data_IF_337208987427
#
_entry.id   IF_337208987427
#
_cell.length_a   1.000
_cell.length_b   1.000
_cell.length_c   1.000
_cell.angle_alpha   90.00
_cell.angle_beta   90.00
_cell.angle_gamma   90.00
#
_symmetry.space_group_name_H-M   'P 1'
#
loop_
_entity.id
_entity.type
_entity.pdbx_description
1 polymer ?
#
# COMPACT_ATOMS: atom_id res chain seq x y z
N UNK A 1 2.77 3.33 -30.98
CA UNK A 1 3.27 4.77 -30.75
C UNK A 1 3.71 5.51 -29.62
N UNK A 2 4.37 6.27 -29.43
CA UNK A 2 4.26 7.16 -27.94
C UNK A 2 4.44 8.54 -28.62
N UNK A 3 3.69 9.57 -28.36
CA UNK A 3 3.60 10.62 -28.56
C UNK A 3 5.09 12.02 -28.77
N UNK A 4 5.35 12.55 -30.00
CA UNK A 4 6.64 13.07 -29.62
C UNK A 4 6.69 14.52 -28.55
N UNK A 5 6.45 14.61 -28.16
CA UNK A 5 6.53 15.35 -26.71
C UNK A 5 5.82 15.28 -25.22
N UNK A 6 6.74 14.35 -24.69
CA UNK A 6 6.83 14.31 -23.16
C UNK A 6 7.28 15.75 -22.87
N UNK A 7 6.37 16.58 -22.26
CA UNK A 7 6.30 17.47 -21.66
C UNK A 7 7.52 17.94 -20.72
N UNK A 8 8.26 18.81 -21.22
CA UNK A 8 9.91 18.42 -20.03
C UNK A 8 9.39 18.73 -18.52
N UNK A 9 8.20 19.13 -18.56
CA UNK A 9 7.30 18.98 -16.83
C UNK A 9 7.24 17.97 -16.00
N UNK A 10 6.62 17.07 -17.10
CA UNK A 10 6.30 16.07 -17.25
C UNK A 10 7.47 15.17 -16.89
N UNK A 11 8.64 14.99 -16.99
CA UNK A 11 10.01 14.67 -16.78
C UNK A 11 10.41 14.92 -15.42
N UNK A 12 10.07 16.65 -15.21
CA UNK A 12 10.39 16.72 -14.00
C UNK A 12 9.55 16.56 -12.73
N UNK A 13 8.20 16.46 -12.97
CA UNK A 13 7.26 15.90 -12.04
C UNK A 13 8.06 14.57 -11.88
N UNK A 14 8.21 13.83 -13.10
CA UNK A 14 8.63 12.26 -12.18
C UNK A 14 10.04 12.51 -11.59
N UNK A 15 10.53 13.14 -11.85
CA UNK A 15 11.78 12.55 -11.25
C UNK A 15 11.90 13.31 -9.38
N UNK A 16 10.56 14.63 -9.29
CA UNK A 16 10.79 15.53 -8.21
C UNK A 16 9.99 14.23 -7.13
N UNK A 17 9.35 13.19 -7.70
CA UNK A 17 8.09 11.81 -7.30
C UNK A 17 9.70 11.19 -7.15
N UNK A 18 10.03 11.08 -5.41
CA UNK A 18 11.34 10.19 -5.48
C UNK A 18 10.69 8.73 -5.66
N UNK A 19 9.94 8.18 -7.36
CA UNK A 19 9.14 7.08 -7.51
C UNK A 19 10.50 6.30 -7.32
N UNK A 20 11.37 5.75 -7.53
CA UNK A 20 12.49 4.71 -7.19
C UNK A 20 12.78 4.09 -5.61
N UNK A 21 12.34 5.21 -4.69
CA UNK A 21 12.48 5.09 -3.66
C UNK A 21 11.12 4.48 -2.82
N UNK A 22 11.68 3.41 -1.67
CA UNK A 22 10.60 2.79 -0.87
C UNK A 22 10.62 3.00 0.55
N UNK A 23 9.67 3.08 1.44
CA UNK A 23 10.07 3.20 3.07
C UNK A 23 10.38 1.87 2.82
N UNK A 24 10.91 2.08 4.48
CA UNK A 24 11.49 0.49 5.01
C UNK A 24 10.28 -0.66 5.13
N UNK A 25 10.31 -1.56 5.29
CA UNK A 25 9.58 -2.61 5.17
C UNK A 25 8.81 -2.51 6.81
N UNK A 26 9.46 -2.26 8.10
CA UNK A 26 9.27 -1.49 9.28
C UNK A 26 8.47 -0.70 9.07
N UNK A 27 8.13 0.07 8.47
CA UNK A 27 6.84 1.22 8.54
C UNK A 27 5.90 1.14 7.65
N UNK A 28 6.02 -0.20 7.01
CA UNK A 28 4.21 -0.75 6.16
C UNK A 28 3.96 -1.64 7.03
N UNK A 29 4.57 -2.96 7.05
CA UNK A 29 4.70 -4.24 7.51
C UNK A 29 4.84 -4.58 9.78
N UNK A 30 3.87 -5.42 9.42
CA UNK A 30 3.98 -5.35 11.45
C UNK A 30 3.40 -6.75 11.15
N UNK A 31 3.54 -7.30 12.44
CA UNK A 31 2.83 -8.50 13.18
C UNK A 31 2.27 -8.93 13.67
N UNK A 32 1.27 -9.65 14.19
CA UNK A 32 -0.40 -9.32 14.85
C UNK A 32 -1.15 -8.04 15.14
N UNK A 33 0.03 -7.07 15.05
CA UNK A 33 -0.55 -5.44 15.49
C UNK A 33 0.42 -4.63 14.97
N UNK A 34 0.12 -3.00 15.21
CA UNK A 34 1.20 -1.89 14.62
C UNK A 34 2.20 -1.67 15.69
N UNK A 35 2.36 -2.14 16.69
CA UNK A 35 3.21 -2.27 17.75
C UNK A 35 4.90 -3.10 17.40
N UNK A 36 4.42 -4.53 16.32
CA UNK A 36 5.52 -4.99 15.80
C UNK A 36 5.73 -5.35 14.75
N UNK A 37 7.10 -4.23 14.27
CA UNK A 37 7.15 -4.15 12.67
C UNK A 37 8.19 -4.84 12.58
N UNK A 38 7.83 -5.27 10.75
CA UNK A 38 8.73 -6.56 10.55
C UNK A 38 9.52 -5.80 9.47
N UNK A 39 11.02 -5.99 10.02
CA UNK A 39 11.74 -5.99 8.92
C UNK A 39 12.96 -6.74 7.89
N UNK A 40 12.20 -8.36 7.98
CA UNK A 40 12.41 -9.33 6.83
C UNK A 40 10.68 -9.51 6.52
N UNK A 41 10.59 -8.60 5.11
CA UNK A 41 9.47 -9.05 4.19
C UNK A 41 9.50 -10.38 3.39
N UNK A 42 8.59 -11.12 3.78
CA UNK A 42 8.44 -12.21 2.56
C UNK A 42 8.13 -11.59 0.96
N UNK A 43 8.18 -12.25 0.32
CA UNK A 43 8.50 -12.06 -1.11
C UNK A 43 7.16 -11.53 -1.85
N UNK A 44 6.16 -11.83 -0.98
CA UNK A 44 4.75 -10.89 -1.67
C UNK A 44 4.57 -9.68 -1.04
N UNK A 45 5.35 -9.14 0.65
CA UNK A 45 4.96 -8.07 1.22
C UNK A 45 6.07 -7.15 0.50
N UNK A 46 7.11 -7.79 0.09
CA UNK A 46 8.49 -6.88 -1.20
C UNK A 46 7.58 -6.36 -2.07
N UNK A 47 6.73 -7.22 -2.65
CA UNK A 47 5.72 -6.71 -4.08
C UNK A 47 4.78 -5.88 -3.87
N UNK A 48 4.19 -5.89 -2.68
CA UNK A 48 3.59 -4.64 -1.84
C UNK A 48 4.48 -3.81 -2.38
N UNK A 49 5.22 -3.62 -1.45
CA UNK A 49 6.28 -2.53 -1.32
C UNK A 49 7.04 -1.64 -2.55
N UNK A 50 7.01 -2.28 -3.22
CA UNK A 50 7.52 -2.01 -4.85
C UNK A 50 6.56 -1.93 -5.26
N UNK A 51 5.30 -1.47 -5.56
CA UNK A 51 3.74 -1.79 -6.20
C UNK A 51 4.20 0.10 -6.05
N UNK A 52 3.46 0.86 -7.55
CA UNK A 52 3.12 2.47 -7.33
C UNK A 52 2.20 2.70 -6.49
N UNK A 53 2.42 4.03 -6.23
CA UNK A 53 1.41 4.57 -5.60
C UNK A 53 1.37 6.26 -5.85
N UNK A 54 -0.07 6.81 -5.97
CA UNK A 54 -0.03 8.42 -6.31
C UNK A 54 1.28 9.01 -4.91
N UNK A 55 1.81 10.27 -5.66
CA UNK A 55 2.85 10.97 -5.45
C UNK A 55 3.96 10.03 -4.11
N UNK A 56 3.95 8.43 -4.72
CA UNK A 56 4.63 7.91 -3.87
C UNK A 56 4.20 7.77 -2.51
N UNK A 57 3.57 7.82 -2.01
CA UNK A 57 2.79 7.82 -1.10
C UNK A 57 2.68 6.44 -0.02
N UNK A 58 2.52 5.32 -0.58
CA UNK A 58 2.83 3.48 -0.11
C UNK A 58 2.08 3.95 1.22
N UNK A 59 0.51 4.20 1.03
CA UNK A 59 -0.18 4.02 1.93
C UNK A 59 -0.59 3.14 2.73
N UNK A 60 -0.45 2.15 2.88
CA UNK A 60 -0.79 0.42 2.71
C UNK A 60 0.16 0.49 3.95
N UNK A 61 -0.19 -0.03 5.13
CA UNK A 61 0.12 -1.10 5.68
C UNK A 61 -0.71 -1.91 6.34
N UNK A 62 0.01 -2.99 6.43
CA UNK A 62 -0.48 -4.61 6.36
C UNK A 62 -0.18 -5.21 7.82
N UNK A 63 -1.13 -5.79 8.28
CA UNK A 63 -0.52 -6.47 9.54
C UNK A 63 -0.63 -8.20 9.21
N UNK A 64 -0.06 -8.72 9.62
CA UNK A 64 0.39 -10.20 9.07
C UNK A 64 -0.21 -10.69 10.92
N UNK A 65 -1.02 -11.85 10.35
CA UNK A 65 -1.79 -12.57 11.84
C UNK A 65 -1.84 -14.00 11.13
N UNK A 66 -0.73 -14.86 11.86
CA UNK A 66 -0.86 -16.61 11.12
C UNK A 66 -0.59 -16.19 9.61
N UNK A 67 -2.02 -16.73 9.18
CA UNK A 67 -1.94 -17.01 7.05
C UNK A 67 -2.79 -15.69 6.58
N UNK A 68 -3.01 -14.73 7.73
CA UNK A 68 -3.81 -13.70 7.01
C UNK A 68 -3.33 -12.14 7.01
N UNK A 69 -3.28 -11.83 5.83
CA UNK A 69 -2.69 -10.44 5.47
C UNK A 69 -4.10 -9.49 5.74
N UNK A 70 -3.97 -8.80 7.20
CA UNK A 70 -5.32 -7.46 6.72
C UNK A 70 -4.13 -5.74 6.20
N UNK A 71 -4.88 -5.61 5.73
CA UNK A 71 -3.91 -4.21 4.65
C UNK A 71 -5.44 -3.23 5.53
N UNK A 72 -4.64 -2.12 5.47
CA UNK A 72 -5.28 -0.87 6.11
C UNK A 72 -4.58 0.23 5.61
N UNK A 73 -5.64 1.17 5.43
CA UNK A 73 -5.23 2.76 4.40
C UNK A 73 -4.47 3.51 5.36
N UNK A 74 -3.64 4.44 5.78
CA UNK A 74 -3.20 5.19 6.51
C UNK A 74 -3.45 6.69 5.45
N UNK A 75 -4.29 6.94 5.84
CA UNK A 75 -4.77 8.32 4.97
C UNK A 75 -3.89 9.39 5.04
N UNK A 76 -3.38 10.14 4.09
CA UNK A 76 -2.25 11.39 4.10
C UNK A 76 -3.14 12.13 4.37
N UNK A 77 -2.66 13.22 5.09
CA UNK A 77 -3.15 13.83 5.01
C UNK A 77 -3.43 15.83 4.19
N UNK A 78 -4.71 15.71 3.82
CA UNK A 78 -4.17 17.33 3.17
C UNK A 78 -4.93 16.46 1.75
N UNK A 79 -4.42 14.96 1.45
CA UNK A 79 -4.73 14.40 0.22
C UNK A 79 -6.05 14.08 -0.43
N UNK A 80 -7.04 13.66 0.18
CA UNK A 80 -7.79 13.92 -0.13
C UNK A 80 -8.96 14.84 -0.42
N UNK A 81 -8.50 16.02 -0.41
CA UNK A 81 -9.02 17.31 -0.08
C UNK A 81 -9.57 18.32 -1.31
N UNK A 82 -9.05 17.73 -2.96
CA UNK A 82 -9.27 18.41 -3.99
C UNK A 82 -9.82 17.28 -5.10
N UNK A 83 -10.06 16.20 -5.08
CA UNK A 83 -10.58 15.32 -6.15
C UNK A 83 -11.77 14.24 -5.50
N UNK A 84 -13.20 14.40 -5.83
CA UNK A 84 -14.34 14.18 -5.58
C UNK A 84 -14.09 12.53 -4.89
N UNK A 85 -13.27 11.31 -4.89
CA UNK A 85 -12.98 10.43 -4.93
C UNK A 85 -11.65 9.89 -4.21
N UNK A 86 -11.56 8.72 -3.38
CA UNK A 86 -10.31 8.89 -2.78
C UNK A 86 -9.27 7.76 -3.54
N UNK A 87 -8.02 8.38 -4.17
CA UNK A 87 -7.22 7.80 -4.94
C UNK A 87 -6.45 7.06 -4.14
N UNK A 88 -6.14 7.46 -3.09
CA UNK A 88 -5.39 6.35 -2.11
C UNK A 88 -6.65 4.72 -1.79
N UNK A 89 -7.41 4.82 -1.74
CA UNK A 89 -8.46 3.79 -2.28
C UNK A 89 -8.11 2.39 -3.45
N UNK A 90 -7.57 3.38 -4.73
CA UNK A 90 -6.68 2.82 -5.53
C UNK A 90 -5.73 1.98 -5.34
N UNK A 91 -4.81 2.96 -4.89
CA UNK A 91 -3.41 2.82 -4.58
C UNK A 91 -3.51 1.21 -3.84
N UNK A 92 -4.36 1.24 -2.99
CA UNK A 92 -4.86 -0.10 -2.17
C UNK A 92 -5.44 -1.31 -2.70
N UNK A 93 -6.24 -1.07 -4.41
CA UNK A 93 -6.10 -2.23 -5.20
C UNK A 93 -4.93 -2.83 -5.70
N UNK A 94 -4.15 -1.44 -6.17
CA UNK A 94 -2.87 -1.82 -6.59
C UNK A 94 -1.64 -2.50 -5.94
N UNK A 95 -1.86 -2.54 -4.46
CA UNK A 95 -1.13 -3.03 -3.67
C UNK A 95 -2.03 -4.89 -3.28
N UNK A 96 -3.03 -4.41 -3.20
CA UNK A 96 -3.67 -5.98 -2.68
C UNK A 96 -3.21 -6.86 -4.45
N UNK A 97 -3.62 -6.61 -5.76
CA UNK A 97 -2.91 -6.96 -6.87
C UNK A 97 -1.12 -7.26 -6.89
N UNK A 98 -0.91 -6.86 -6.67
CA UNK A 98 0.50 -6.83 -6.22
C UNK A 98 1.19 -8.34 -5.73
N UNK A 99 0.86 -8.35 -4.08
CA UNK A 99 0.29 -9.25 -3.59
C UNK A 99 -0.15 -10.40 -3.84
N UNK A 100 -0.79 -10.45 -4.37
CA UNK A 100 -1.62 -11.85 -5.15
C UNK A 100 -1.14 -12.35 -6.22
N UNK A 101 -0.23 -11.36 -7.24
CA UNK A 101 0.85 -11.92 -8.06
C UNK A 101 2.06 -12.85 -7.55
N UNK A 102 1.98 -12.51 -6.33
CA UNK A 102 3.34 -13.54 -5.81
C UNK A 102 2.36 -14.35 -4.88
N UNK A 103 1.90 -14.45 -4.00
CA UNK A 103 1.18 -15.07 -2.87
C UNK A 103 -0.44 -15.33 -2.89
N UNK A 104 -1.07 -16.58 -3.74
CA UNK A 104 -1.91 -17.08 -3.53
C UNK A 104 -3.03 -17.08 -1.91
N UNK A 105 -4.19 -16.57 -2.40
CA UNK A 105 -4.87 -16.41 -1.03
C UNK A 105 -6.24 -15.92 -1.47
N UNK A 106 -7.45 -16.15 -0.73
CA UNK A 106 -8.96 -15.44 -1.06
C UNK A 106 -8.91 -13.88 -0.59
N UNK A 107 -9.46 -13.02 -1.12
CA UNK A 107 -9.91 -11.36 -1.18
C UNK A 107 -10.90 -11.71 -0.08
N UNK A 108 -10.62 -11.16 1.35
CA UNK A 108 -12.32 -11.03 2.28
C UNK A 108 -12.36 -9.98 3.26
N UNK A 109 -13.56 -9.50 3.73
CA UNK A 109 -13.58 -8.63 4.52
C UNK A 109 -14.10 -9.28 5.95
N UNK A 110 -12.73 -9.10 5.91
CA UNK A 110 -13.38 -10.08 7.80
C UNK A 110 -12.58 -8.83 8.88
N UNK A 111 -12.36 -7.74 9.29
CA UNK A 111 -11.79 -7.08 9.93
C UNK A 111 -11.59 -7.34 11.32
N UNK A 112 -10.09 -7.49 11.54
CA UNK A 112 -9.43 -8.08 12.51
C UNK A 112 -9.58 -6.57 13.87
N UNK A 113 -9.52 -7.94 15.07
CA UNK A 113 -9.79 -6.95 16.30
C UNK A 113 -8.54 -6.32 16.59
N UNK A 114 -8.23 -5.44 16.37
CA UNK A 114 -6.69 -4.37 15.61
C UNK A 114 -7.34 -2.87 15.86
N UNK A 115 -6.27 -2.46 17.23
CA UNK A 115 -6.38 -0.90 17.24
C UNK A 115 -6.00 -0.47 16.55
N UNK A 116 -6.46 0.85 15.98
CA UNK A 116 -6.42 1.66 14.60
C UNK A 116 -6.48 2.81 15.17
N UNK A 117 -5.59 4.00 14.09
CA UNK A 117 -5.56 5.67 15.03
C UNK A 117 -6.68 6.02 14.07
N UNK A 118 -7.28 7.64 14.42
CA UNK A 118 -8.26 8.22 13.05
C UNK A 118 -7.88 8.04 11.91
N UNK A 119 -6.57 7.82 12.03
CA UNK A 119 -6.03 8.07 9.93
C UNK A 119 -6.05 6.51 9.60
N UNK A 120 -6.28 5.79 9.72
CA UNK A 120 -6.03 4.28 9.89
C UNK A 120 -7.37 3.31 9.24
N UNK A 121 -7.34 3.35 8.00
CA UNK A 121 -9.00 2.38 7.75
C UNK A 121 -8.65 0.84 7.18
N UNK A 122 -9.28 0.08 8.23
CA UNK A 122 -9.47 -0.93 7.18
C UNK A 122 -9.65 -1.40 6.06
N UNK A 123 -9.50 -1.91 4.93
CA UNK A 123 -9.81 -2.33 3.57
C UNK A 123 -10.47 -3.55 3.43
N UNK A 124 -9.50 -4.68 3.18
CA UNK A 124 -9.59 -5.73 2.98
C UNK A 124 -8.65 -6.80 3.98
N UNK A 125 -8.86 -8.06 4.28
CA UNK A 125 -7.98 -9.18 4.43
C UNK A 125 -7.54 -9.82 3.40
N UNK A 126 -6.34 -10.77 3.09
CA UNK A 126 -6.22 -12.04 2.31
C UNK A 126 -5.67 -12.88 3.10
N UNK A 127 -6.75 -13.81 2.83
CA UNK A 127 -6.84 -15.17 3.44
C UNK A 127 -5.96 -16.08 2.89
N UNK A 128 -4.71 -16.70 3.41
CA UNK A 128 -3.90 -17.77 3.05
C UNK A 128 -4.45 -19.20 3.89
N UNK A 129 -4.27 -20.05 2.42
CA UNK A 129 -4.43 -21.67 2.78
C UNK A 129 -2.81 -22.27 2.81
#
# INVERSE_FOLDING_TARGET
YPSKTQSKVDSALRESVKGDERLPASKLFYEHDFSTPLDNSEDCLDAVRWAPSAANRQPWRIVKDDNDYHFFLEHTKGYSSGVGWDVQKIDMGIAICHFLCVKNGNLVFDEPEIETDEYTEYIATISCE
#
